data_IF_100553779724
#
_entry.id   IF_100553779724
#
_cell.length_a   1.000
_cell.length_b   1.000
_cell.length_c   1.000
_cell.angle_alpha   90.00
_cell.angle_beta   90.00
_cell.angle_gamma   90.00
#
_symmetry.space_group_name_H-M   'P 1'
#
loop_
_entity.id
_entity.type
_entity.pdbx_description
1 polymer ?
#
# COMPACT_ATOMS: atom_id res chain seq x y z
N UNK A 1 11.55 -37.28 66.24
CA UNK A 1 11.49 -37.53 64.53
C UNK A 1 10.09 -36.93 64.17
N UNK A 2 10.00 -35.90 63.26
CA UNK A 2 9.12 -35.42 61.99
C UNK A 2 9.88 -34.65 61.11
N UNK A 3 10.20 -34.79 59.90
CA UNK A 3 11.19 -34.09 59.27
C UNK A 3 9.65 -33.49 58.39
N UNK A 4 10.46 -31.94 57.90
CA UNK A 4 9.01 -31.56 56.68
C UNK A 4 10.25 -30.73 56.21
N UNK A 5 11.09 -30.87 55.48
CA UNK A 5 11.31 -31.05 53.95
C UNK A 5 10.77 -30.06 53.21
N UNK A 6 11.41 -29.54 52.54
CA UNK A 6 11.59 -28.52 51.16
C UNK A 6 11.05 -27.76 50.87
N UNK A 7 11.51 -26.05 51.20
CA UNK A 7 11.36 -25.02 50.55
C UNK A 7 12.01 -25.25 49.07
N UNK A 8 11.45 -25.18 48.30
CA UNK A 8 11.83 -25.48 46.65
C UNK A 8 11.60 -23.92 46.15
N UNK A 9 12.50 -23.09 46.57
CA UNK A 9 12.65 -21.88 45.69
C UNK A 9 12.60 -21.89 44.07
N UNK A 10 11.12 -22.61 43.36
CA UNK A 10 11.32 -22.28 41.81
C UNK A 10 11.06 -20.42 41.75
N UNK A 11 12.33 -20.26 41.59
CA UNK A 11 12.85 -19.04 40.45
C UNK A 11 12.63 -19.25 39.22
N UNK A 12 11.09 -19.07 38.84
CA UNK A 12 11.08 -18.74 37.43
C UNK A 12 11.34 -17.73 36.87
N UNK A 13 12.18 -17.88 36.04
CA UNK A 13 12.67 -16.45 35.19
C UNK A 13 11.66 -16.69 34.14
N UNK A 14 10.95 -15.59 34.23
CA UNK A 14 10.16 -14.55 33.46
C UNK A 14 10.90 -14.60 32.08
N UNK A 15 11.24 -15.20 31.35
CA UNK A 15 11.28 -14.74 30.04
C UNK A 15 10.70 -13.99 29.74
N UNK A 16 10.84 -12.50 29.02
CA UNK A 16 10.04 -11.67 28.55
C UNK A 16 9.48 -12.34 27.38
N UNK A 17 7.66 -11.83 27.82
CA UNK A 17 6.77 -12.56 26.37
C UNK A 17 7.43 -11.27 25.13
N UNK A 18 8.36 -12.95 24.45
CA UNK A 18 8.51 -12.32 22.88
C UNK A 18 7.57 -10.76 22.62
N UNK A 19 7.88 -9.59 22.19
CA UNK A 19 7.26 -8.50 21.95
C UNK A 19 6.62 -8.80 20.93
N UNK A 20 5.45 -9.10 21.34
CA UNK A 20 4.62 -8.95 20.02
C UNK A 20 4.39 -7.78 19.37
N UNK A 21 4.90 -7.80 17.87
CA UNK A 21 5.05 -6.91 16.89
C UNK A 21 3.77 -6.17 16.72
N UNK A 22 3.52 -5.03 17.47
CA UNK A 22 2.88 -4.20 17.15
C UNK A 22 1.60 -3.79 15.88
N UNK A 23 0.38 -4.66 16.12
CA UNK A 23 -0.32 -4.30 14.39
C UNK A 23 0.03 -3.06 14.27
N UNK A 24 0.40 -2.49 13.20
CA UNK A 24 0.62 -0.74 12.23
C UNK A 24 -0.86 -1.13 12.14
N UNK A 25 -1.78 0.25 11.87
CA UNK A 25 -2.66 0.58 11.23
C UNK A 25 -2.32 1.00 10.14
N UNK A 26 -2.78 0.71 8.85
CA UNK A 26 -2.07 1.24 7.33
C UNK A 26 -3.23 2.02 6.90
N UNK A 27 -3.60 2.79 6.31
CA UNK A 27 -4.58 3.61 5.04
C UNK A 27 -4.07 3.85 3.86
N UNK A 28 -4.87 3.63 2.76
CA UNK A 28 -4.35 4.28 1.64
C UNK A 28 -5.28 4.90 0.95
N UNK A 29 -4.58 6.04 0.52
CA UNK A 29 -5.43 6.97 0.15
C UNK A 29 -5.74 6.84 -1.61
N UNK A 30 -6.67 6.97 -2.60
CA UNK A 30 -7.01 7.11 -3.63
C UNK A 30 -5.63 7.73 -4.57
N UNK A 31 -5.59 6.93 -5.26
CA UNK A 31 -4.16 7.46 -6.14
C UNK A 31 -4.49 8.79 -7.54
N UNK A 32 -3.47 9.55 -7.51
CA UNK A 32 -3.04 10.53 -8.59
C UNK A 32 -3.07 9.62 -9.73
N UNK A 33 -4.12 10.52 -10.83
CA UNK A 33 -3.78 9.40 -12.17
C UNK A 33 -3.14 10.82 -12.92
N UNK A 34 -1.74 10.70 -13.34
CA UNK A 34 -1.47 11.54 -14.52
C UNK A 34 -1.20 11.38 -16.03
N UNK A 35 -1.73 10.05 -15.95
CA UNK A 35 -1.45 9.20 -17.43
C UNK A 35 -2.86 9.65 -17.70
N UNK A 36 -2.42 9.29 -19.40
CA UNK A 36 -3.66 9.26 -20.58
C UNK A 36 -4.70 8.24 -20.79
N UNK A 37 -4.05 6.91 -20.65
CA UNK A 37 -4.60 5.78 -21.07
C UNK A 37 -5.37 5.16 -19.06
N UNK A 38 -4.78 5.66 -18.02
CA UNK A 38 -5.18 5.46 -16.76
C UNK A 38 -7.40 4.94 -16.55
N UNK A 39 -7.73 6.26 -17.42
CA UNK A 39 -9.41 5.81 -17.15
C UNK A 39 -9.41 4.73 -17.36
N UNK A 40 -8.58 4.05 -18.69
CA UNK A 40 -9.51 2.39 -19.35
C UNK A 40 -9.79 1.71 -18.13
N UNK A 41 -9.02 1.68 -16.96
CA UNK A 41 -9.18 0.45 -16.03
C UNK A 41 -9.28 1.54 -14.29
N UNK A 42 -9.65 2.95 -14.59
CA UNK A 42 -10.19 3.67 -13.15
C UNK A 42 -9.13 3.11 -12.21
N UNK A 43 -7.53 3.96 -12.83
CA UNK A 43 -6.29 4.15 -12.02
C UNK A 43 -6.22 4.66 -10.78
N UNK A 44 -7.09 5.75 -10.76
CA UNK A 44 -7.34 6.19 -9.20
C UNK A 44 -7.89 5.77 -8.35
N UNK A 45 -8.18 4.41 -8.32
CA UNK A 45 -9.56 3.72 -7.55
C UNK A 45 -8.47 2.29 -7.55
N UNK A 46 -7.66 2.02 -7.97
CA UNK A 46 -6.50 0.96 -7.45
C UNK A 46 -5.75 0.69 -6.03
N UNK A 47 -5.75 1.80 -5.66
CA UNK A 47 -5.59 2.11 -3.91
C UNK A 47 -6.66 0.59 -3.17
N UNK A 48 -7.54 0.38 -4.02
CA UNK A 48 -7.99 -0.80 -3.20
C UNK A 48 -7.55 -2.27 -3.54
N UNK A 49 -6.69 -2.40 -4.74
CA UNK A 49 -6.21 -3.70 -5.21
C UNK A 49 -4.71 -3.58 -4.08
N UNK A 50 -4.56 -2.39 -3.90
CA UNK A 50 -3.00 -2.18 -3.07
C UNK A 50 -3.47 -2.53 -1.10
N UNK A 51 -4.41 -2.02 -1.23
CA UNK A 51 -4.88 -2.50 0.28
C UNK A 51 -5.33 -3.96 0.26
N UNK A 52 -6.19 -4.84 -0.81
CA UNK A 52 -6.50 -6.02 -0.39
C UNK A 52 -4.94 -6.52 -1.02
N UNK A 53 -3.65 -6.61 -1.50
CA UNK A 53 -2.25 -6.85 -1.07
C UNK A 53 -1.79 -6.64 0.14
N UNK A 54 -2.09 -5.40 0.97
CA UNK A 54 -1.71 -5.29 2.01
C UNK A 54 -2.07 -6.24 3.23
N UNK A 55 -3.15 -6.20 3.09
CA UNK A 55 -3.95 -7.33 3.94
C UNK A 55 -3.91 -8.67 3.81
N UNK A 56 -3.42 -8.82 2.60
CA UNK A 56 -3.17 -10.47 2.41
C UNK A 56 -1.66 -10.87 2.73
N UNK A 57 -0.50 -10.17 2.65
CA UNK A 57 0.84 -9.77 2.88
C UNK A 57 1.36 -9.62 4.15
N UNK A 58 0.42 -8.94 4.73
CA UNK A 58 0.65 -8.18 5.93
C UNK A 58 -0.24 -8.89 6.93
N UNK A 59 -0.86 -9.98 7.43
CA UNK A 59 -1.47 -9.97 7.90
C UNK A 59 -1.04 -10.25 9.31
N UNK A 60 -0.57 -10.47 9.96
CA UNK A 60 0.28 -10.34 11.24
C UNK A 60 0.65 -9.46 11.62
N UNK A 61 1.25 -8.30 10.95
CA UNK A 61 1.95 -7.79 10.96
C UNK A 61 1.45 -6.02 10.49
N UNK A 62 -0.06 -5.83 10.04
CA UNK A 62 -0.57 -4.58 9.67
C UNK A 62 -2.15 -4.92 9.58
N UNK A 63 -3.27 -4.01 10.16
CA UNK A 63 -4.52 -3.67 9.76
C UNK A 63 -4.94 -2.64 8.90
N UNK A 64 -5.53 -3.19 7.92
CA UNK A 64 -5.85 -2.04 6.93
C UNK A 64 -7.17 -1.70 7.19
N UNK A 65 -6.69 -0.16 6.81
CA UNK A 65 -7.96 0.83 7.07
C UNK A 65 -9.57 0.39 5.79
N UNK A 66 -10.76 0.53 5.49
CA UNK A 66 -11.21 0.50 4.36
C UNK A 66 -11.24 2.02 3.97
N UNK A 67 -10.94 1.53 2.50
CA UNK A 67 -10.53 2.69 1.26
C UNK A 67 -12.14 3.64 1.77
N UNK A 68 -13.00 3.40 2.10
CA UNK A 68 -14.04 4.11 2.34
C UNK A 68 -14.16 5.40 3.10
N UNK A 69 -13.56 4.44 4.52
CA UNK A 69 -13.08 5.49 5.56
C UNK A 69 -12.08 6.28 5.33
N UNK A 70 -11.20 5.88 4.84
CA UNK A 70 -10.20 7.06 4.33
C UNK A 70 -10.58 8.10 3.17
N UNK A 71 -11.42 7.84 2.35
CA UNK A 71 -12.36 8.20 1.18
C UNK A 71 -13.44 9.82 1.97
N UNK A 72 -14.52 9.06 3.05
CA UNK A 72 -14.78 10.31 4.35
C UNK A 72 -14.08 10.88 4.88
N UNK A 73 -12.72 10.37 5.34
CA UNK A 73 -11.85 11.52 6.42
C UNK A 73 -11.17 12.36 5.41
N UNK A 74 -11.01 12.08 3.79
CA UNK A 74 -10.95 13.24 2.71
C UNK A 74 -11.94 14.07 2.46
N UNK A 75 -12.49 13.77 2.18
CA UNK A 75 -13.95 14.43 2.16
C UNK A 75 -14.47 15.28 3.07
N UNK A 76 -14.49 15.08 4.24
CA UNK A 76 -14.93 15.75 5.53
C UNK A 76 -14.20 16.94 5.57
N UNK A 77 -12.58 16.74 5.10
CA UNK A 77 -11.90 17.97 5.07
C UNK A 77 -11.84 18.97 3.45
N UNK A 78 -12.50 18.37 2.74
CA UNK A 78 -12.08 18.95 1.27
C UNK A 78 -11.07 18.56 0.62
N UNK A 79 -10.18 17.47 1.15
CA UNK A 79 -8.98 17.48 0.50
C UNK A 79 -9.22 16.19 -0.83
N UNK A 80 -8.61 16.63 -1.86
CA UNK A 80 -8.20 15.39 -2.60
C UNK A 80 -6.80 15.02 -2.55
N UNK A 81 -6.83 13.83 -3.44
CA UNK A 81 -5.55 13.04 -3.41
C UNK A 81 -4.30 13.49 -3.86
N UNK A 82 -4.58 14.49 -4.45
CA UNK A 82 -3.35 15.36 -5.30
C UNK A 82 -3.16 16.36 -3.92
N UNK A 83 -3.48 17.18 -3.19
CA UNK A 83 -3.11 17.49 -1.74
C UNK A 83 -2.26 16.59 -0.93
N UNK A 84 -2.72 15.47 -1.12
CA UNK A 84 -1.95 14.38 0.24
C UNK A 84 0.18 14.69 -0.01
N UNK A 85 0.32 15.00 -1.10
CA UNK A 85 1.63 15.49 -1.04
C UNK A 85 2.00 16.26 0.08
N UNK A 86 1.18 17.11 0.64
CA UNK A 86 1.80 17.67 1.77
C UNK A 86 1.95 16.73 3.07
N UNK A 87 3.20 16.69 3.72
CA UNK A 87 3.29 15.59 4.75
C UNK A 87 2.17 15.92 6.21
N UNK A 88 1.62 17.18 5.95
CA UNK A 88 0.24 17.90 7.18
C UNK A 88 -0.92 17.36 7.02
N UNK A 89 -0.96 17.55 5.56
CA UNK A 89 -2.22 17.00 5.31
C UNK A 89 -2.97 15.32 5.31
N UNK A 90 -1.92 15.07 4.69
CA UNK A 90 -1.28 13.37 4.48
C UNK A 90 -1.72 13.00 5.95
N UNK A 91 -0.60 13.65 7.25
CA UNK A 91 -1.16 12.92 8.60
C UNK A 91 -2.57 13.36 9.33
N UNK A 92 -2.70 14.33 9.22
CA UNK A 92 -4.32 14.77 9.32
C UNK A 92 -5.64 13.85 8.75
N UNK A 93 -5.34 13.48 7.49
CA UNK A 93 -6.43 11.88 7.05
C UNK A 93 -5.69 10.58 7.53
N UNK A 94 -4.41 10.57 8.34
CA UNK A 94 -4.02 9.74 8.98
C UNK A 94 -4.17 9.00 10.40
N UNK A 95 -4.35 10.58 10.87
CA UNK A 95 -5.39 10.51 12.16
C UNK A 95 -6.43 10.70 12.15
N UNK A 96 -7.19 11.25 11.53
CA UNK A 96 -8.44 10.90 11.25
C UNK A 96 -8.83 9.39 11.50
N UNK A 97 -8.06 8.64 10.36
CA UNK A 97 -9.18 7.54 10.31
C UNK A 97 -8.03 6.31 11.44
N UNK A 98 -7.68 7.13 12.25
CA UNK A 98 -6.90 5.88 13.26
C UNK A 98 -5.28 5.69 12.64
N UNK A 99 -4.80 5.37 11.42
CA UNK A 99 -4.03 5.08 11.17
C UNK A 99 -2.53 5.69 11.24
N UNK A 100 -1.43 4.63 11.75
CA UNK A 100 0.16 4.54 12.02
C UNK A 100 0.88 5.43 10.69
N UNK A 101 0.10 4.59 9.43
CA UNK A 101 0.67 4.70 8.39
C UNK A 101 -0.14 5.42 7.25
N UNK A 102 -0.14 6.24 6.82
CA UNK A 102 -0.87 6.81 5.36
C UNK A 102 0.29 6.44 4.06
N UNK A 103 -0.33 5.85 3.07
CA UNK A 103 0.09 5.52 2.12
C UNK A 103 -0.71 6.49 1.05
N UNK A 104 -0.13 6.95 0.21
CA UNK A 104 -0.54 7.67 -0.95
C UNK A 104 0.46 7.38 -2.13
N UNK A 105 -0.30 7.62 -3.34
CA UNK A 105 0.30 6.90 -4.86
C UNK A 105 -0.11 7.74 -6.13
N UNK A 106 0.83 7.95 -6.93
CA UNK A 106 0.42 8.44 -8.37
C UNK A 106 0.90 8.19 -9.78
N UNK A 107 0.13 7.51 -10.26
CA UNK A 107 0.95 7.15 -11.64
C UNK A 107 1.40 8.36 -12.54
N UNK A 108 2.58 7.83 -12.74
CA UNK A 108 3.24 8.42 -14.16
C UNK A 108 3.40 7.79 -15.49
N UNK A 109 3.17 6.93 -14.90
CA UNK A 109 2.98 6.34 -16.31
C UNK A 109 2.11 4.69 -16.32
N UNK A 110 1.18 5.18 -17.82
CA UNK A 110 0.13 3.82 -17.79
C UNK A 110 -0.06 3.52 -19.10
N UNK A 111 0.88 3.28 -19.89
CA UNK A 111 0.23 3.12 -21.38
C UNK A 111 0.36 1.76 -22.12
N UNK A 112 -0.23 1.71 -23.35
CA UNK A 112 0.07 0.43 -23.95
C UNK A 112 0.89 0.97 -24.77
N UNK A 113 2.07 0.18 -25.17
CA UNK A 113 3.19 0.33 -25.92
C UNK A 113 2.86 -0.44 -27.25
N UNK A 114 2.60 -0.02 -28.52
CA UNK A 114 1.98 -0.56 -29.87
C UNK A 114 3.00 -0.48 -30.61
N UNK A 115 4.06 -1.70 -30.83
CA UNK A 115 4.87 -2.16 -31.74
C UNK A 115 4.41 -2.32 -32.74
N UNK A 116 4.15 -1.52 -33.98
CA UNK A 116 3.40 -2.19 -35.37
C UNK A 116 4.52 -2.29 -36.48
N UNK A 117 4.84 -3.70 -36.16
CA UNK A 117 5.42 -3.83 -37.26
C UNK A 117 4.79 -4.26 -38.85
N UNK A 118 5.09 -4.02 -40.21
CA UNK A 118 4.37 -4.08 -41.17
C UNK A 118 3.00 -3.95 -41.37
N UNK A 119 2.10 -3.30 -40.44
CA UNK A 119 0.55 -3.59 -40.63
C UNK A 119 -0.11 -5.01 -39.75
N UNK A 120 0.89 -5.36 -38.97
CA UNK A 120 0.78 -6.41 -38.69
C UNK A 120 0.77 -6.41 -36.97
N UNK A 121 -0.21 -6.56 -36.08
CA UNK A 121 -0.14 -6.15 -34.35
C UNK A 121 0.82 -7.65 -34.21
N UNK A 122 1.80 -7.43 -33.96
CA UNK A 122 2.70 -8.73 -33.35
C UNK A 122 2.81 -8.96 -31.96
N UNK A 123 2.40 -8.17 -30.82
CA UNK A 123 2.40 -8.02 -29.45
C UNK A 123 1.58 -7.05 -29.37
N UNK A 124 1.34 -6.61 -27.93
CA UNK A 124 0.58 -5.27 -27.16
C UNK A 124 1.55 -5.63 -25.93
N UNK A 125 2.20 -4.45 -25.60
CA UNK A 125 2.31 -4.42 -23.88
C UNK A 125 1.91 -3.23 -23.53
N UNK A 126 1.75 -3.25 -22.11
CA UNK A 126 1.67 -2.09 -21.22
C UNK A 126 2.70 -1.85 -20.34
N UNK A 127 3.19 -0.79 -20.32
CA UNK A 127 4.30 -0.50 -18.62
C UNK A 127 3.19 0.63 -18.00
N UNK A 128 3.28 0.19 -16.73
CA UNK A 128 2.95 0.66 -15.49
C UNK A 128 3.96 1.28 -14.78
N UNK A 129 4.05 2.48 -14.19
CA UNK A 129 5.07 3.01 -12.99
C UNK A 129 4.26 3.86 -12.14
N UNK A 130 4.54 3.46 -10.49
CA UNK A 130 3.82 4.54 -9.87
C UNK A 130 4.40 4.09 -8.67
N UNK A 131 4.64 6.01 -8.57
CA UNK A 131 5.31 6.59 -7.27
C UNK A 131 4.48 6.10 -6.02
N UNK A 132 5.16 5.50 -5.10
CA UNK A 132 4.13 5.35 -3.70
C UNK A 132 5.41 6.32 -3.02
N UNK A 133 4.15 6.79 -1.53
CA UNK A 133 5.02 7.54 -0.55
C UNK A 133 4.03 6.74 0.73
N UNK A 134 4.94 6.43 2.17
CA UNK A 134 4.34 5.73 3.02
C UNK A 134 4.68 7.04 4.13
N UNK A 135 3.97 7.72 4.98
CA UNK A 135 3.86 8.53 5.49
C UNK A 135 3.92 8.26 7.14
N UNK A 136 4.60 8.18 8.02
CA UNK A 136 4.64 7.86 9.62
C UNK A 136 3.46 9.18 10.28
N UNK A 137 2.11 9.11 10.70
CA UNK A 137 1.12 9.79 11.35
C UNK A 137 1.98 10.83 12.68
N UNK A 138 2.23 10.28 13.40
CA UNK A 138 2.70 10.83 14.61
C UNK A 138 3.82 11.30 14.42
N UNK A 139 5.07 11.56 13.39
CA UNK A 139 6.49 12.26 13.19
C UNK A 139 6.66 12.90 12.25
N UNK A 140 5.19 12.76 10.68
CA UNK A 140 4.88 13.37 9.62
C UNK A 140 6.61 12.78 9.17
N UNK A 141 6.96 11.97 9.12
CA UNK A 141 8.46 11.66 8.27
C UNK A 141 7.73 10.22 7.19
N UNK A 142 8.22 10.27 6.12
CA UNK A 142 8.44 9.75 5.10
C UNK A 142 8.98 8.49 5.14
N UNK A 143 8.70 7.31 6.19
CA UNK A 143 9.33 6.04 5.58
C UNK A 143 9.90 5.39 4.50
N UNK A 144 9.02 5.72 2.97
CA UNK A 144 8.92 4.99 2.08
C UNK A 144 8.79 6.42 1.12
N UNK A 145 9.98 6.45 -0.26
CA UNK A 145 9.36 6.88 -1.29
C UNK A 145 9.94 6.23 -2.45
N UNK A 146 9.26 5.74 -3.42
CA UNK A 146 9.89 4.77 -4.33
C UNK A 146 8.88 4.07 -5.20
N UNK A 147 9.41 3.95 -6.34
CA UNK A 147 8.95 3.87 -7.61
C UNK A 147 8.79 2.45 -7.71
N UNK A 148 7.77 1.67 -8.67
CA UNK A 148 7.05 0.63 -8.65
C UNK A 148 6.92 0.68 -10.04
N UNK A 149 7.40 -0.95 -11.06
CA UNK A 149 7.35 -0.88 -12.10
C UNK A 149 6.58 -2.16 -12.47
N UNK A 150 5.48 -2.02 -13.38
CA UNK A 150 4.84 -3.63 -14.03
C UNK A 150 4.75 -3.49 -15.39
N UNK A 151 5.04 -4.98 -15.80
CA UNK A 151 4.54 -4.77 -17.46
C UNK A 151 3.80 -5.85 -17.51
N UNK A 152 2.60 -5.48 -18.42
CA UNK A 152 1.58 -6.31 -18.86
C UNK A 152 1.62 -7.01 -20.56
N UNK A 153 1.22 -8.27 -20.55
CA UNK A 153 1.14 -8.53 -21.85
C UNK A 153 -0.23 -9.69 -22.18
N UNK A 154 -0.59 -9.91 -23.01
CA UNK A 154 -2.39 -9.48 -23.48
C UNK A 154 -2.34 -9.27 -24.33
N UNK A 155 -3.98 -9.45 -25.14
CA UNK A 155 -4.85 -9.53 -25.94
C UNK A 155 -5.52 -8.14 -26.69
N UNK A 156 -5.83 -7.46 -25.27
CA UNK A 156 -6.46 -6.27 -25.03
C UNK A 156 -5.96 -5.24 -24.40
N UNK A 157 -5.92 -3.79 -24.62
CA UNK A 157 -5.45 -2.77 -23.35
C UNK A 157 -5.83 -2.36 -22.24
N UNK A 158 -7.41 -2.68 -22.32
CA UNK A 158 -7.62 -2.84 -20.72
C UNK A 158 -7.11 -4.49 -19.56
N UNK A 159 -7.09 -5.32 -20.38
CA UNK A 159 -6.32 -6.55 -19.50
C UNK A 159 -4.75 -5.95 -19.37
N UNK A 160 -4.26 -6.01 -19.98
CA UNK A 160 -2.62 -5.51 -20.42
C UNK A 160 -2.12 -4.25 -19.80
N UNK A 161 -3.03 -3.31 -19.50
CA UNK A 161 -2.88 -2.27 -18.55
C UNK A 161 -3.22 -2.68 -16.93
N UNK A 162 -4.31 -3.57 -16.65
CA UNK A 162 -4.36 -3.90 -15.50
C UNK A 162 -3.68 -5.11 -14.97
N UNK A 163 -2.76 -5.74 -15.91
CA UNK A 163 -1.92 -6.67 -15.79
C UNK A 163 -0.76 -6.16 -15.11
N UNK A 164 -0.21 -5.18 -15.97
CA UNK A 164 1.08 -4.26 -16.00
C UNK A 164 0.54 -3.26 -14.12
N UNK A 165 -0.59 -2.47 -13.97
CA UNK A 165 -0.54 -2.02 -12.49
C UNK A 165 -0.50 -3.09 -11.39
N UNK A 166 -1.63 -4.22 -11.79
CA UNK A 166 -1.38 -5.17 -10.67
C UNK A 166 0.22 -5.52 -10.00
N UNK A 167 1.22 -6.11 -10.80
CA UNK A 167 2.51 -6.36 -11.11
C UNK A 167 3.20 -5.20 -10.14
N UNK A 168 2.86 -3.64 -10.66
CA UNK A 168 3.42 -2.44 -9.84
C UNK A 168 2.92 -2.66 -8.49
N UNK A 169 2.12 -2.45 -8.22
CA UNK A 169 1.21 -2.79 -6.82
C UNK A 169 1.35 -3.77 -6.16
N UNK A 170 2.07 -4.92 -6.82
CA UNK A 170 2.07 -6.18 -5.85
C UNK A 170 3.34 -5.96 -5.28
N UNK A 171 4.38 -5.92 -6.51
CA UNK A 171 6.30 -5.09 -5.78
C UNK A 171 5.75 -4.12 -4.76
N UNK A 172 4.74 -3.33 -4.64
CA UNK A 172 4.88 -1.92 -3.75
C UNK A 172 4.25 -2.13 -2.42
N UNK A 173 3.28 -3.73 -2.47
CA UNK A 173 2.74 -4.25 -1.34
C UNK A 173 3.78 -5.10 -0.53
N UNK A 174 4.95 -5.54 -1.38
CA UNK A 174 6.07 -6.56 -0.54
C UNK A 174 6.96 -5.75 0.07
N UNK A 175 7.14 -4.59 -0.82
CA UNK A 175 8.21 -3.47 -0.10
C UNK A 175 7.79 -3.02 1.32
N UNK A 176 6.36 -2.93 1.33
CA UNK A 176 5.59 -1.93 2.43
C UNK A 176 5.58 -2.54 3.16
N UNK A 177 5.26 -3.72 3.57
CA UNK A 177 5.08 -5.43 4.45
C UNK A 177 6.58 -5.12 5.17
N UNK A 178 7.71 -5.07 4.61
CA UNK A 178 8.71 -5.48 4.73
C UNK A 178 9.25 -4.14 6.05
N UNK A 179 8.63 -2.43 5.55
CA UNK A 179 9.12 -2.00 6.35
C UNK A 179 9.36 -2.10 8.33
#
# INVERSE_FOLDING_TARGET
MRLLAGAVLALLTLAPPGAAQALRVVAVADFVDETVDGYQIGAVRLSADLQAYLAAQGRDRLRVVAVDEVRAAMRARGYAPADLVSPTKAAEIAQAVGADWLITGRWVHLDVDRERQAGVRVSALAQAVIEIRVLQASTRRTLLSDTFSGIGIGITNAFLLRQAARVALQRAAVRISNL
#
